data_IF_375432720814
#
_entry.id   IF_375432720814
#
_cell.length_a   1.000
_cell.length_b   1.000
_cell.length_c   1.000
_cell.angle_alpha   90.00
_cell.angle_beta   90.00
_cell.angle_gamma   90.00
#
_symmetry.space_group_name_H-M   'P 1'
#
loop_
_entity.id
_entity.type
_entity.pdbx_description
1 polymer ?
#
# COMPACT_ATOMS: atom_id res chain seq x y z
N UNK A 1 -15.00 -19.75 -8.79
CA UNK A 1 -14.73 -18.96 -7.62
C UNK A 1 -14.51 -17.48 -7.42
N UNK A 2 -15.28 -16.79 -6.19
CA UNK A 2 -15.30 -15.68 -5.98
C UNK A 2 -14.09 -15.04 -5.73
N UNK A 3 -13.06 -15.39 -5.49
CA UNK A 3 -11.44 -15.35 -5.36
C UNK A 3 -10.43 -15.46 -6.00
N UNK A 4 -9.88 -15.09 -5.94
CA UNK A 4 -8.22 -15.33 -6.86
C UNK A 4 -7.07 -15.23 -5.15
N UNK A 5 -6.75 -16.38 -4.98
CA UNK A 5 -5.52 -17.21 -4.29
C UNK A 5 -4.01 -16.91 -4.73
N UNK A 6 -3.46 -16.27 -4.08
CA UNK A 6 -1.41 -16.60 -5.00
C UNK A 6 -0.87 -16.86 -3.88
N UNK A 7 0.27 -17.49 -4.32
CA UNK A 7 1.19 -17.97 -3.63
C UNK A 7 2.62 -17.44 -4.30
N UNK A 8 3.16 -16.75 -4.18
CA UNK A 8 4.76 -16.03 -4.23
C UNK A 8 5.60 -16.46 -4.09
N UNK A 9 6.12 -17.37 -4.20
CA UNK A 9 7.45 -18.12 -3.62
C UNK A 9 8.34 -16.61 -4.38
N UNK A 10 9.02 -16.41 -3.15
CA UNK A 10 10.05 -15.02 -3.39
C UNK A 10 11.76 -15.64 -2.37
N UNK A 11 12.52 -15.15 -3.62
CA UNK A 11 14.06 -15.42 -2.40
C UNK A 11 14.57 -14.14 -2.99
N UNK A 12 16.02 -13.87 -2.08
CA UNK A 12 16.42 -12.48 -2.15
C UNK A 12 17.51 -12.52 -3.39
N UNK A 13 17.55 -11.14 -3.74
CA UNK A 13 17.99 -11.63 -5.30
C UNK A 13 19.46 -11.74 -5.14
N UNK A 14 20.54 -11.28 -4.16
CA UNK A 14 21.49 -11.65 -3.64
C UNK A 14 21.65 -12.40 -2.12
N UNK A 15 22.71 -13.90 -2.67
CA UNK A 15 22.75 -14.53 -1.31
C UNK A 15 21.42 -14.94 -0.61
N UNK A 16 21.52 -15.04 1.10
CA UNK A 16 20.75 -15.65 1.08
C UNK A 16 20.01 -15.00 2.46
N UNK A 17 20.27 -14.16 2.62
CA UNK A 17 20.09 -13.33 3.54
C UNK A 17 18.69 -12.12 3.47
N UNK A 18 18.20 -11.89 4.40
CA UNK A 18 17.22 -10.91 4.43
C UNK A 18 17.24 -9.99 5.72
N UNK A 19 16.95 -8.36 5.51
CA UNK A 19 17.04 -7.97 7.19
C UNK A 19 15.34 -7.98 6.75
N UNK A 20 15.06 -8.34 8.31
CA UNK A 20 13.22 -8.29 8.76
C UNK A 20 13.11 -6.83 9.08
N UNK A 21 11.68 -6.84 9.23
CA UNK A 21 10.63 -5.30 9.67
C UNK A 21 11.65 -5.35 11.21
N UNK A 22 12.05 -3.95 11.91
CA UNK A 22 12.25 -4.20 13.62
C UNK A 22 11.50 -3.02 13.66
N UNK A 23 10.98 -3.59 15.05
CA UNK A 23 10.58 -2.75 15.75
C UNK A 23 10.81 -2.28 16.98
N UNK A 24 10.90 -0.99 17.78
CA UNK A 24 11.25 -0.81 19.00
C UNK A 24 11.65 -1.73 20.59
N UNK A 25 9.97 -2.26 20.32
CA UNK A 25 9.50 -3.08 21.24
C UNK A 25 9.37 -4.55 20.92
N UNK A 26 9.58 -4.76 19.57
CA UNK A 26 8.94 -6.15 19.14
C UNK A 26 10.48 -6.79 18.97
N UNK A 27 11.22 -6.02 18.35
CA UNK A 27 12.52 -6.34 17.23
C UNK A 27 11.90 -7.17 15.99
N UNK A 28 12.70 -7.76 15.77
CA UNK A 28 11.74 -8.61 14.36
C UNK A 28 10.55 -9.62 15.03
N UNK A 29 9.78 -9.28 13.95
CA UNK A 29 8.17 -10.08 14.37
C UNK A 29 8.41 -11.59 14.02
N UNK A 30 9.21 -12.01 14.98
CA UNK A 30 8.82 -13.70 14.67
C UNK A 30 7.80 -14.47 15.36
N UNK A 31 7.63 -15.39 14.76
CA UNK A 31 6.02 -16.34 15.67
C UNK A 31 6.24 -17.66 15.58
N UNK A 32 5.91 -18.25 15.59
CA UNK A 32 5.52 -20.13 15.63
C UNK A 32 4.20 -20.22 14.67
N UNK A 33 4.98 -20.93 13.64
CA UNK A 33 3.90 -21.42 12.31
C UNK A 33 3.48 -23.07 12.87
N UNK A 34 2.49 -23.44 12.52
CA UNK A 34 2.34 -25.19 12.61
C UNK A 34 2.13 -25.33 11.20
N UNK A 35 3.02 -25.82 10.17
CA UNK A 35 3.41 -26.44 8.89
C UNK A 35 2.42 -28.03 9.19
N UNK A 36 1.89 -28.20 8.30
CA UNK A 36 1.15 -29.77 7.91
C UNK A 36 1.99 -30.45 7.59
N UNK A 37 2.11 -31.59 8.10
CA UNK A 37 3.38 -32.74 7.90
C UNK A 37 5.02 -32.18 8.51
N UNK A 38 4.56 -31.22 8.75
CA UNK A 38 6.26 -30.32 10.01
C UNK A 38 5.85 -30.16 11.28
N UNK A 39 4.89 -30.07 11.63
CA UNK A 39 4.98 -29.43 12.98
C UNK A 39 4.93 -27.77 13.33
N UNK A 40 5.69 -27.12 14.44
CA UNK A 40 5.61 -26.12 14.62
C UNK A 40 7.03 -26.00 13.97
N UNK A 41 6.71 -24.32 13.09
CA UNK A 41 8.10 -23.62 12.80
C UNK A 41 8.57 -22.66 13.45
N UNK A 42 9.98 -22.29 13.47
CA UNK A 42 10.45 -20.61 13.18
C UNK A 42 9.57 -19.96 12.27
N UNK A 43 8.88 -18.55 11.95
CA UNK A 43 8.48 -17.96 11.28
C UNK A 43 8.80 -16.40 11.74
N UNK A 44 8.85 -15.82 10.54
CA UNK A 44 9.13 -14.34 10.69
C UNK A 44 7.49 -13.66 9.64
N UNK A 45 7.28 -12.80 10.02
CA UNK A 45 6.10 -11.68 9.17
C UNK A 45 6.80 -10.56 8.92
N UNK A 46 7.50 -10.76 7.47
CA UNK A 46 8.37 -9.91 6.80
C UNK A 46 7.54 -8.57 6.62
N UNK A 47 6.54 -8.52 5.56
CA UNK A 47 5.69 -7.50 5.64
C UNK A 47 4.05 -7.93 5.64
N UNK A 48 3.44 -6.77 6.78
CA UNK A 48 1.71 -6.84 7.01
C UNK A 48 0.88 -6.70 5.74
N UNK A 49 -0.36 -6.99 6.21
CA UNK A 49 -1.34 -6.47 5.07
C UNK A 49 -1.19 -5.25 4.92
N UNK A 50 -1.05 -4.05 6.05
CA UNK A 50 -0.90 -2.73 6.14
C UNK A 50 0.02 -2.63 5.08
N UNK A 51 1.77 -2.68 5.21
CA UNK A 51 2.71 -2.49 4.61
C UNK A 51 2.43 -2.95 3.22
N UNK A 52 2.22 -4.06 2.68
CA UNK A 52 1.94 -4.42 1.79
C UNK A 52 0.79 -3.41 0.77
N UNK A 53 -0.46 -2.97 1.52
CA UNK A 53 -1.12 -2.55 0.60
C UNK A 53 -1.10 -0.88 0.56
N UNK A 54 0.38 -0.42 1.09
CA UNK A 54 0.57 0.99 1.21
C UNK A 54 1.80 0.79 -0.54
N UNK A 55 2.14 -0.95 -0.34
CA UNK A 55 3.16 -0.80 -1.39
C UNK A 55 2.18 -0.60 -3.15
N UNK A 56 1.32 -1.20 -2.85
CA UNK A 56 0.34 -1.94 -3.86
C UNK A 56 0.14 -0.61 -4.47
N UNK A 57 -0.16 0.13 -3.54
CA UNK A 57 -1.13 1.40 -3.66
C UNK A 57 -0.45 2.67 -4.24
N UNK A 58 1.04 2.27 -4.14
CA UNK A 58 2.40 2.76 -4.61
C UNK A 58 2.45 2.81 -6.20
N UNK A 59 2.13 1.39 -6.65
CA UNK A 59 2.37 1.45 -7.52
C UNK A 59 1.57 2.05 -8.94
N UNK A 60 0.75 3.16 -7.93
CA UNK A 60 -0.45 3.92 -8.94
C UNK A 60 0.19 5.04 -8.95
N UNK A 61 0.83 5.56 -8.40
CA UNK A 61 1.39 7.23 -8.45
C UNK A 61 3.33 7.11 -8.94
N UNK A 62 3.45 8.38 -9.49
CA UNK A 62 4.80 8.89 -10.27
C UNK A 62 5.46 9.91 -9.02
N UNK A 63 6.25 9.86 -8.46
CA UNK A 63 6.97 10.63 -8.01
C UNK A 63 7.42 12.09 -8.31
N UNK A 64 7.78 11.03 -9.39
CA UNK A 64 8.54 12.40 -10.52
C UNK A 64 7.69 13.66 -11.01
N UNK A 65 5.97 13.02 -11.43
CA UNK A 65 5.10 14.28 -11.81
C UNK A 65 4.46 14.73 -10.52
N UNK A 66 4.64 13.88 -9.81
CA UNK A 66 3.56 14.25 -8.53
C UNK A 66 2.29 13.85 -8.84
N UNK A 67 1.80 12.94 -9.90
CA UNK A 67 0.64 12.42 -10.17
C UNK A 67 0.18 11.12 -10.60
N UNK A 68 -0.46 10.51 -11.04
CA UNK A 68 -1.05 9.03 -11.34
C UNK A 68 0.25 8.48 -12.26
N UNK A 69 0.37 7.24 -12.20
CA UNK A 69 0.76 6.53 -12.91
C UNK A 69 0.55 6.85 -14.41
N UNK A 70 1.11 6.72 -15.31
CA UNK A 70 0.57 7.22 -16.96
C UNK A 70 -0.33 5.92 -17.15
N UNK A 71 -0.22 5.06 -16.80
CA UNK A 71 -1.13 3.70 -17.41
C UNK A 71 -2.96 4.10 -16.66
N UNK A 72 -2.68 4.61 -15.42
CA UNK A 72 -3.71 5.36 -15.20
C UNK A 72 -4.16 6.33 -14.95
N UNK A 73 -3.73 7.39 -16.10
CA UNK A 73 -4.40 9.06 -16.94
C UNK A 73 -5.95 8.51 -17.04
N UNK A 74 -6.37 9.50 -16.54
CA UNK A 74 -7.95 9.74 -17.23
C UNK A 74 -8.46 9.25 -15.45
N UNK A 75 -8.33 8.10 -14.85
CA UNK A 75 -8.65 7.47 -13.18
C UNK A 75 -9.21 9.42 -12.42
N UNK A 76 -9.63 9.18 -11.50
CA UNK A 76 -10.23 10.20 -10.74
C UNK A 76 -9.15 9.91 -9.25
N UNK A 77 -8.90 10.64 -8.67
CA UNK A 77 -8.77 10.77 -7.41
C UNK A 77 -8.67 12.42 -6.78
N UNK A 78 -8.46 12.27 -5.57
CA UNK A 78 -8.57 13.78 -4.61
C UNK A 78 -7.13 14.16 -5.00
N UNK A 79 -7.03 15.56 -5.44
CA UNK A 79 -5.82 16.01 -5.36
C UNK A 79 -5.72 17.10 -4.06
N UNK A 80 -4.92 17.24 -3.24
CA UNK A 80 -4.32 18.33 -2.54
C UNK A 80 -3.42 19.36 -2.81
N UNK A 81 -3.77 20.64 -2.93
CA UNK A 81 -2.96 21.67 -3.28
C UNK A 81 -2.42 22.38 -1.82
N UNK A 82 -1.67 23.62 -2.00
CA UNK A 82 -1.24 24.15 -0.86
C UNK A 82 -2.00 25.69 -1.14
N UNK A 83 -1.25 26.67 -0.47
CA UNK A 83 -1.89 28.18 -0.68
C UNK A 83 -1.40 28.67 -2.29
N UNK A 84 -0.28 28.35 -2.65
CA UNK A 84 0.70 28.91 -3.83
C UNK A 84 -0.18 27.82 -5.12
N UNK A 85 -0.59 27.10 -4.69
CA UNK A 85 -1.26 26.01 -5.95
C UNK A 85 -0.31 24.77 -6.22
N UNK A 86 0.84 24.90 -5.29
CA UNK A 86 2.03 23.39 -5.34
C UNK A 86 1.34 22.75 -4.92
N UNK A 87 1.73 21.03 -5.55
CA UNK A 87 1.13 19.56 -4.83
C UNK A 87 1.51 19.55 -3.81
N UNK A 88 0.56 19.02 -2.70
CA UNK A 88 0.76 19.28 -1.75
C UNK A 88 0.63 17.31 -0.92
N UNK A 89 -0.26 16.80 -1.28
CA UNK A 89 -0.66 15.44 -1.18
C UNK A 89 -1.92 15.08 -2.11
N UNK A 90 -2.78 13.63 -2.23
CA UNK A 90 -3.63 13.16 -2.91
C UNK A 90 -4.26 12.28 -1.91
N UNK A 91 -5.41 11.65 -2.84
CA UNK A 91 -6.11 10.63 -1.66
C UNK A 91 -5.42 9.05 -2.00
N UNK A 92 -4.18 9.27 -2.85
CA UNK A 92 -3.35 7.79 -2.96
C UNK A 92 -2.05 7.73 -2.27
N UNK A 93 -2.14 9.08 -1.99
CA UNK A 93 -0.62 9.26 -0.97
C UNK A 93 -0.98 9.34 0.56
N UNK A 94 -2.01 9.18 0.61
CA UNK A 94 -2.69 9.60 1.96
C UNK A 94 -2.79 8.21 2.77
N UNK A 95 -2.42 8.09 3.92
CA UNK A 95 -2.43 6.66 4.90
C UNK A 95 -3.95 6.29 5.08
N UNK A 96 -5.04 7.64 4.88
CA UNK A 96 -6.49 7.46 5.31
C UNK A 96 -6.83 7.69 3.88
N UNK A 97 -6.53 7.56 3.12
CA UNK A 97 -6.86 7.68 1.53
C UNK A 97 -7.82 8.61 1.26
N UNK A 98 -9.29 8.93 0.80
CA UNK A 98 -10.14 10.03 0.99
C UNK A 98 -10.83 10.27 2.58
N UNK A 99 -10.65 9.40 3.61
CA UNK A 99 -10.39 9.86 5.11
C UNK A 99 -9.30 10.39 5.43
N UNK A 100 -8.84 10.89 4.82
CA UNK A 100 -7.37 12.17 5.13
C UNK A 100 -7.75 13.44 5.70
N UNK A 101 -7.09 13.88 7.14
CA UNK A 101 -7.10 15.09 7.53
C UNK A 101 -6.99 16.31 6.78
N UNK A 102 -6.18 15.70 5.70
CA UNK A 102 -5.34 16.57 4.43
C UNK A 102 -6.46 16.71 3.18
N UNK A 103 -7.48 16.10 3.44
CA UNK A 103 -8.65 16.19 2.51
C UNK A 103 -9.72 16.95 3.57
N UNK A 104 -10.02 16.19 4.41
CA UNK A 104 -11.48 16.60 5.17
C UNK A 104 -11.06 18.47 5.55
N UNK A 105 -9.84 18.59 6.12
CA UNK A 105 -9.56 20.31 6.45
C UNK A 105 -9.58 21.12 5.11
N UNK A 106 -9.03 20.30 4.16
CA UNK A 106 -9.06 21.66 3.01
C UNK A 106 -10.53 22.16 2.45
N UNK A 107 -9.86 23.10 1.77
CA UNK A 107 -10.88 23.84 1.25
C UNK A 107 -11.09 23.74 -0.43
N UNK A 108 -12.82 23.58 -0.39
CA UNK A 108 -13.42 23.44 -1.74
C UNK A 108 -14.66 23.75 -1.98
N UNK A 109 -15.22 24.36 -2.71
CA UNK A 109 -16.42 24.85 -3.16
C UNK A 109 -17.09 25.91 -1.80
N UNK A 110 -16.28 26.87 -1.56
CA UNK A 110 -16.43 27.83 0.03
C UNK A 110 -16.60 26.72 1.20
N UNK A 111 -16.49 25.46 0.86
CA UNK A 111 -16.25 24.60 2.29
C UNK A 111 -15.35 23.67 2.64
N UNK A 112 -15.40 23.32 3.37
CA UNK A 112 -14.37 22.36 4.03
C UNK A 112 -14.41 20.67 3.40
N UNK A 113 -13.84 20.41 3.06
CA UNK A 113 -13.00 18.69 2.07
C UNK A 113 -14.40 17.94 3.51
N UNK A 114 -14.38 18.02 4.35
CA UNK A 114 -15.51 17.33 5.67
C UNK A 114 -17.09 17.53 4.95
N UNK A 115 -16.89 18.44 5.21
CA UNK A 115 -18.81 18.71 4.57
C UNK A 115 -18.93 18.55 3.08
N UNK A 116 -18.06 18.38 2.11
CA UNK A 116 -18.09 18.41 0.89
C UNK A 116 -17.88 16.67 0.54
N UNK A 117 -17.43 16.18 0.90
CA UNK A 117 -17.26 14.75 1.56
C UNK A 117 -18.48 13.66 1.87
N UNK A 118 -18.83 14.31 2.97
CA UNK A 118 -19.90 14.33 3.56
C UNK A 118 -21.85 14.72 2.22
N UNK A 119 -21.57 15.62 1.73
CA UNK A 119 -22.83 15.74 0.85
C UNK A 119 -22.25 14.32 -0.42
N UNK A 120 -21.71 14.63 -0.74
CA UNK A 120 -21.06 13.38 -1.81
C UNK A 120 -20.98 12.05 -1.49
N UNK A 121 -20.95 11.43 0.07
CA UNK A 121 -21.12 10.22 0.15
C UNK A 121 -22.74 10.03 1.03
N UNK A 122 -23.62 11.05 0.36
CA UNK A 122 -24.92 10.64 0.58
C UNK A 122 -25.22 10.44 1.90
N UNK A 123 -24.77 10.57 3.00
CA UNK A 123 -24.52 10.62 4.31
C UNK A 123 -25.89 11.19 5.06
N UNK A 124 -26.98 11.11 5.38
CA UNK A 124 -28.58 11.14 6.08
C UNK A 124 -28.92 10.83 7.44
N UNK A 125 -28.99 11.70 8.35
CA UNK A 125 -29.09 11.30 9.51
C UNK A 125 -30.70 10.85 9.45
N UNK A 126 -30.64 9.47 10.09
CA UNK A 126 -31.58 8.61 10.69
C UNK A 126 -32.15 7.72 9.43
N UNK A 127 -30.62 7.96 8.41
CA UNK A 127 -31.59 6.64 7.35
C UNK A 127 -29.84 5.64 7.46
N UNK A 128 -30.44 4.36 6.76
CA UNK A 128 -29.29 3.09 6.65
C UNK A 128 -28.31 3.72 5.59
N UNK A 129 -27.11 3.64 5.25
CA UNK A 129 -26.13 3.94 4.65
C UNK A 129 -26.54 2.92 3.27
N UNK A 130 -26.85 3.90 2.16
CA UNK A 130 -26.59 2.79 0.67
C UNK A 130 -25.07 2.36 0.10
N UNK A 131 -25.18 1.08 0.35
CA UNK A 131 -23.50 0.80 0.56
C UNK A 131 -23.42 0.85 -0.79
N UNK A 132 -24.29 0.78 -2.33
CA UNK A 132 -23.87 1.02 -3.44
C UNK A 132 -23.75 2.38 -3.90
N UNK A 133 -24.51 3.52 -3.74
CA UNK A 133 -24.45 4.56 -3.86
C UNK A 133 -23.25 5.24 -3.03
N UNK A 134 -22.45 4.55 -1.74
CA UNK A 134 -21.04 4.96 -1.84
C UNK A 134 -20.30 4.74 -2.64
N UNK A 135 -20.27 3.05 -2.85
CA UNK A 135 -19.25 2.64 -3.83
C UNK A 135 -19.18 4.11 -4.81
N UNK A 136 -20.38 3.86 -5.45
CA UNK A 136 -20.30 4.95 -6.77
C UNK A 136 -19.46 6.17 -6.41
N UNK A 137 -20.27 7.03 -5.11
CA UNK A 137 -19.18 7.99 -4.59
C UNK A 137 -18.04 7.51 -4.87
N UNK A 138 -17.24 6.82 -4.15
CA UNK A 138 -16.18 6.52 -3.90
C UNK A 138 -15.26 6.15 -4.70
N UNK A 139 -16.09 5.14 -5.93
CA UNK A 139 -15.64 5.03 -7.22
C UNK A 139 -15.13 6.41 -8.20
N UNK A 140 -15.72 7.67 -7.90
CA UNK A 140 -16.26 8.81 -8.90
C UNK A 140 -14.54 9.75 -7.99
N UNK A 141 -14.83 9.46 -6.84
CA UNK A 141 -13.44 10.60 -6.36
C UNK A 141 -11.98 9.58 -6.28
N UNK A 142 -11.82 8.62 -6.10
CA UNK A 142 -10.73 7.52 -6.61
C UNK A 142 -11.02 6.05 -6.45
N UNK A 143 -11.17 5.45 -7.54
CA UNK A 143 -11.39 3.79 -7.58
C UNK A 143 -10.47 3.03 -6.72
N UNK A 144 -9.11 3.72 -6.38
CA UNK A 144 -8.02 3.08 -5.86
C UNK A 144 -8.87 2.53 -4.36
N UNK A 145 -9.47 3.61 -4.12
CA UNK A 145 -9.80 3.74 -2.51
C UNK A 145 -10.87 2.25 -2.00
N UNK A 146 -11.37 2.06 -3.53
CA UNK A 146 -12.22 0.44 -3.39
C UNK A 146 -11.42 -0.65 -3.11
N UNK A 147 -10.52 -0.70 -3.74
CA UNK A 147 -9.26 -1.99 -3.86
C UNK A 147 -8.71 -2.04 -2.41
N UNK A 148 -8.12 -0.80 -1.69
CA UNK A 148 -7.53 -1.15 -0.47
C UNK A 148 -7.96 -1.05 0.69
N UNK A 149 -9.52 -0.36 0.46
CA UNK A 149 -10.33 0.12 2.08
C UNK A 149 -9.65 1.64 1.95
N UNK A 150 -10.90 2.09 2.50
CA UNK A 150 -11.52 3.22 3.47
C UNK A 150 -12.22 3.69 4.39
N UNK A 151 -12.05 4.02 5.75
CA UNK A 151 -12.52 4.42 6.96
C UNK A 151 -12.88 5.39 6.99
N UNK A 152 -14.39 5.79 7.18
CA UNK A 152 -14.14 7.47 7.24
C UNK A 152 -15.13 7.31 9.03
N UNK A 153 -13.80 7.61 9.60
CA UNK A 153 -13.71 7.27 11.05
C UNK A 153 -14.32 8.72 12.04
N UNK A 154 -15.35 9.51 11.43
CA UNK A 154 -15.93 10.66 11.66
C UNK A 154 -17.10 10.99 12.51
N UNK A 155 -16.86 11.10 13.52
CA UNK A 155 -17.77 11.36 15.03
C UNK A 155 -19.04 12.08 14.76
N UNK A 156 -18.49 13.41 13.66
CA UNK A 156 -19.38 14.26 13.26
C UNK A 156 -20.80 14.13 12.12
N UNK A 157 -20.05 12.84 11.39
CA UNK A 157 -20.92 12.35 10.07
C UNK A 157 -22.27 11.57 10.99
N UNK A 158 -23.71 11.69 10.04
CA UNK A 158 -24.52 10.91 10.40
C UNK A 158 -23.73 9.41 10.31
N UNK A 159 -23.00 8.98 9.83
CA UNK A 159 -22.59 7.19 9.47
C UNK A 159 -21.22 7.51 9.58
N UNK A 160 -20.50 6.29 10.09
CA UNK A 160 -18.86 6.14 9.31
C UNK A 160 -18.33 5.16 8.59
N UNK A 161 -19.09 5.50 7.35
CA UNK A 161 -18.62 4.36 6.36
C UNK A 161 -17.28 3.33 6.51
N UNK A 162 -17.93 2.28 5.95
CA UNK A 162 -16.11 1.57 5.85
C UNK A 162 -16.28 0.55 4.67
N UNK A 163 -15.32 0.66 3.76
CA UNK A 163 -14.82 -0.18 2.87
C UNK A 163 -13.78 -1.50 3.26
N UNK A 164 -14.19 -2.38 3.03
CA UNK A 164 -13.04 -3.20 3.29
C UNK A 164 -12.26 -3.53 2.47
N UNK A 165 -10.79 -4.15 2.33
CA UNK A 165 -10.01 -4.46 0.87
C UNK A 165 -10.83 -5.31 0.38
N UNK A 166 -10.75 -5.27 -1.15
CA UNK A 166 -10.65 -6.41 -1.53
C UNK A 166 -9.53 -6.99 -2.43
N UNK A 167 -8.81 -6.71 -1.88
CA UNK A 167 -7.05 -7.05 -2.05
C UNK A 167 -6.17 -7.25 -0.86
N UNK A 168 -5.56 -8.61 -0.52
CA UNK A 168 -4.99 -8.67 0.76
C UNK A 168 -3.58 -9.20 0.71
N UNK A 169 -2.35 -8.56 0.84
CA UNK A 169 -1.33 -9.24 0.52
C UNK A 169 -0.47 -9.19 1.61
N UNK A 170 0.46 -10.19 2.06
CA UNK A 170 1.53 -10.42 2.92
C UNK A 170 2.50 -11.17 2.70
N UNK A 171 3.89 -11.18 3.57
CA UNK A 171 5.07 -11.74 3.31
C UNK A 171 5.17 -11.97 4.66
N UNK A 172 5.52 -13.37 3.85
CA UNK A 172 6.07 -14.19 5.78
C UNK A 172 7.01 -15.56 4.98
N UNK A 173 8.01 -15.71 5.95
CA UNK A 173 9.43 -16.27 5.88
C UNK A 173 8.87 -17.48 6.77
N UNK A 174 9.37 -18.97 6.24
CA UNK A 174 9.24 -20.08 7.51
C UNK A 174 10.54 -20.85 7.58
N UNK A 175 10.57 -21.49 8.49
CA UNK A 175 11.80 -21.97 8.95
C UNK A 175 12.83 -21.15 9.30
N UNK A 176 12.87 -20.07 9.76
CA UNK A 176 13.58 -18.95 9.68
C UNK A 176 14.72 -19.36 11.01
N UNK A 177 16.17 -18.91 10.16
CA UNK A 177 17.31 -18.58 11.65
C UNK A 177 17.98 -17.18 10.93
N UNK A 178 18.47 -16.67 12.42
CA UNK A 178 18.98 -15.61 12.60
C UNK A 178 20.67 -15.70 11.74
N UNK A 179 20.65 -14.73 11.10
CA UNK A 179 21.65 -14.44 10.78
C UNK A 179 22.65 -13.34 11.05
N UNK A 180 23.12 -13.43 12.00
CA UNK A 180 23.62 -12.59 13.24
C UNK A 180 25.44 -11.71 12.28
N UNK A 181 25.20 -10.55 12.15
CA UNK A 181 26.75 -10.23 11.44
C UNK A 181 26.78 -8.78 12.50
N UNK A 182 28.41 -7.91 12.23
CA UNK A 182 28.84 -6.88 12.90
C UNK A 182 28.90 -5.96 11.56
N UNK A 183 28.92 -5.01 11.87
CA UNK A 183 29.34 -3.51 11.08
C UNK A 183 30.10 -2.45 12.56
N UNK A 184 30.69 -1.43 11.32
CA UNK A 184 31.25 -0.53 12.20
C UNK A 184 30.51 0.58 11.67
N UNK A 185 30.17 1.67 12.42
CA UNK A 185 29.57 3.45 12.23
C UNK A 185 31.44 3.61 12.21
N UNK A 186 31.60 4.08 10.95
CA UNK A 186 33.39 4.74 11.02
C UNK A 186 33.33 6.31 11.01
N UNK A 187 34.12 6.72 12.29
CA UNK A 187 34.16 7.91 12.11
C UNK A 187 35.59 8.09 12.22
N UNK A 188 35.89 8.90 10.37
CA UNK A 188 37.02 9.16 10.44
C UNK A 188 37.41 10.21 10.95
N UNK A 189 36.97 11.05 11.39
CA UNK A 189 37.53 12.73 11.95
C UNK A 189 37.71 12.37 12.97
N UNK A 190 36.59 11.97 14.02
CA UNK A 190 37.23 11.39 15.24
C UNK A 190 36.67 9.85 16.09
N UNK A 191 37.63 9.19 15.54
CA UNK A 191 37.36 7.91 16.33
C UNK A 191 37.34 7.31 17.36
N UNK A 192 38.11 8.66 18.73
CA UNK A 192 37.87 8.31 19.86
C UNK A 192 36.48 8.31 20.39
N UNK A 193 36.36 8.00 21.88
CA UNK A 193 35.21 8.28 22.57
C UNK A 193 35.86 9.15 23.82
N UNK A 194 35.33 10.71 23.46
CA UNK A 194 35.54 11.23 24.26
C UNK A 194 34.22 12.32 25.06
N UNK A 195 34.73 12.33 26.40
CA UNK A 195 33.30 13.34 27.07
C UNK A 195 32.84 14.22 26.37
N UNK A 196 31.69 13.76 26.06
CA UNK A 196 31.04 15.28 25.65
C UNK A 196 31.06 14.76 23.75
N UNK A 197 31.91 14.14 23.30
CA UNK A 197 31.40 13.73 21.63
C UNK A 197 31.81 11.88 22.08
N UNK A 198 31.10 11.18 22.21
CA UNK A 198 30.96 9.70 22.60
C UNK A 198 29.70 9.38 21.29
N UNK A 199 29.80 7.99 21.46
CA UNK A 199 28.92 7.33 20.65
C UNK A 199 27.66 7.67 20.48
N UNK A 200 27.04 7.75 21.91
CA UNK A 200 25.39 8.33 22.32
C UNK A 200 25.29 10.28 21.37
N UNK A 201 26.24 10.71 21.38
CA UNK A 201 26.36 12.17 20.63
C UNK A 201 26.43 12.26 18.85
N UNK A 202 26.60 11.05 18.22
CA UNK A 202 26.82 10.55 17.42
C UNK A 202 28.44 10.86 16.55
N UNK A 203 29.58 10.65 17.24
CA UNK A 203 31.30 10.77 17.37
C UNK A 203 31.79 8.93 17.61
N UNK A 204 33.05 9.16 16.84
CA UNK A 204 33.54 7.67 17.42
C UNK A 204 32.96 6.74 16.48
N UNK A 205 34.36 5.63 16.42
CA UNK A 205 34.13 4.31 15.59
C UNK A 205 33.24 3.45 16.73
N UNK A 206 31.72 2.96 16.47
CA UNK A 206 31.58 1.93 17.19
C UNK A 206 30.62 0.85 15.86
N UNK A 207 31.56 -0.41 16.67
CA UNK A 207 31.38 -1.94 16.02
C UNK A 207 29.81 -2.14 16.86
N UNK A 208 28.16 -2.36 15.80
CA UNK A 208 27.31 -2.87 16.25
C UNK A 208 26.91 -4.16 15.67
N UNK A 209 25.86 -5.01 16.20
CA UNK A 209 25.41 -5.55 16.10
C UNK A 209 24.11 -5.68 14.64
N UNK A 210 24.40 -6.79 13.80
CA UNK A 210 23.03 -6.82 13.03
C UNK A 210 22.71 -7.95 13.06
N UNK A 211 20.85 -8.08 12.97
CA UNK A 211 20.49 -9.62 13.23
C UNK A 211 19.76 -9.46 11.50
N UNK A 212 19.96 -10.14 10.65
CA UNK A 212 19.46 -10.19 9.42
C UNK A 212 19.07 -11.73 9.42
N UNK A 213 18.36 -12.44 8.34
CA UNK A 213 17.34 -13.89 8.71
C UNK A 213 18.03 -14.29 7.72
N UNK A 214 18.01 -15.43 7.66
CA UNK A 214 17.81 -16.94 6.58
C UNK A 214 16.25 -17.55 6.74
N UNK A 215 15.94 -17.90 5.30
CA UNK A 215 14.45 -18.71 5.63
C UNK A 215 14.63 -19.84 4.48
N UNK A 216 13.62 -20.76 4.88
CA UNK A 216 13.71 -22.41 3.84
C UNK A 216 12.58 -21.52 2.61
N UNK A 217 11.54 -20.55 3.53
CA UNK A 217 10.26 -20.37 2.22
C UNK A 217 10.10 -18.94 2.57
N UNK A 218 10.06 -17.69 1.76
CA UNK A 218 9.39 -16.87 1.89
C UNK A 218 8.30 -16.70 0.67
N UNK A 219 7.19 -16.34 1.16
CA UNK A 219 6.25 -16.45 0.31
C UNK A 219 5.39 -14.83 0.43
N UNK A 220 5.19 -14.84 -0.73
CA UNK A 220 4.08 -13.68 -0.59
C UNK A 220 2.59 -14.36 -0.89
N UNK A 221 1.75 -14.12 0.11
CA UNK A 221 0.40 -14.13 -0.19
C UNK A 221 -0.05 -13.78 -0.68
N UNK A 222 -1.26 -13.57 -1.46
CA UNK A 222 -2.04 -12.79 -2.36
C UNK A 222 -3.76 -13.31 -1.90
N UNK A 223 -4.62 -12.55 -1.21
CA UNK A 223 -6.25 -13.05 -2.01
C UNK A 223 -7.08 -11.63 -2.61
N UNK A 224 -7.11 -11.96 -3.83
CA UNK A 224 -8.23 -10.81 -4.29
C UNK A 224 -9.47 -10.93 -4.35
N UNK A 225 -10.64 -10.41 -3.57
CA UNK A 225 -11.78 -10.99 -3.23
C UNK A 225 -12.90 -10.04 -4.97
N UNK A 226 -12.99 -11.10 -5.69
CA UNK A 226 -13.80 -10.29 -6.72
C UNK A 226 -15.18 -10.20 -6.84
N UNK A 227 -15.55 -11.41 -5.39
CA UNK A 227 -17.01 -10.75 -5.11
C UNK A 227 -17.72 -9.79 -4.54
N UNK A 228 -16.18 -9.21 -3.27
CA UNK A 228 -16.42 -8.11 -3.11
C UNK A 228 -16.31 -6.78 -3.82
N UNK A 229 -15.86 -6.75 -5.19
CA UNK A 229 -15.63 -6.29 -6.32
C UNK A 229 -17.12 -6.14 -6.84
N UNK A 230 -17.54 -7.16 -7.25
CA UNK A 230 -19.04 -6.88 -7.87
C UNK A 230 -19.70 -6.66 -6.62
N UNK A 231 -19.59 -6.87 -5.78
CA UNK A 231 -20.79 -6.83 -4.33
C UNK A 231 -21.13 -5.11 -4.40
N UNK A 232 -20.00 -4.28 -5.30
CA UNK A 232 -20.28 -2.75 -5.09
C UNK A 232 -21.71 -2.19 -5.89
N UNK A 233 -21.71 -3.27 -7.21
CA UNK A 233 -22.99 -3.37 -7.69
C UNK A 233 -22.39 -2.28 -8.73
N UNK A 234 -21.73 -1.59 -9.51
CA UNK A 234 -21.12 -0.07 -10.34
C UNK A 234 -21.41 -0.94 -11.48
N UNK A 235 -21.41 -1.27 -12.19
CA UNK A 235 -21.76 -2.26 -13.35
C UNK A 235 -20.17 -2.78 -14.03
N UNK A 236 -20.69 -3.04 -15.08
CA UNK A 236 -19.66 -4.50 -15.38
C UNK A 236 -18.03 -3.70 -15.84
N UNK A 237 -18.55 -2.35 -16.93
CA UNK A 237 -17.53 -1.07 -16.84
C UNK A 237 -16.56 -0.88 -15.66
N UNK A 238 -17.43 -0.83 -14.50
CA UNK A 238 -16.63 0.29 -13.27
C UNK A 238 -15.76 -1.44 -12.65
N UNK A 239 -16.31 -2.02 -12.59
CA UNK A 239 -16.13 -4.08 -12.12
C UNK A 239 -14.26 -4.14 -13.04
N UNK A 240 -14.78 -4.03 -14.29
CA UNK A 240 -13.44 -3.84 -15.25
C UNK A 240 -12.36 -3.85 -15.12
N UNK A 241 -12.83 -1.74 -14.95
CA UNK A 241 -11.42 -0.92 -13.87
C UNK A 241 -11.02 -1.09 -12.93
N UNK A 242 -11.92 -2.07 -11.71
CA UNK A 242 -10.97 -2.44 -10.44
C UNK A 242 -10.30 -3.86 -10.85
N UNK A 243 -10.80 -4.64 -11.39
CA UNK A 243 -10.43 -5.69 -11.96
C UNK A 243 -8.76 -5.41 -12.14
N UNK A 244 -9.06 -4.67 -13.48
CA UNK A 244 -7.94 -4.26 -14.13
C UNK A 244 -6.90 -3.69 -13.64
N UNK A 245 -7.23 -2.61 -12.34
CA UNK A 245 -6.21 -2.21 -11.34
C UNK A 245 -5.45 -3.30 -10.55
N UNK A 246 -6.31 -4.02 -9.83
CA UNK A 246 -5.91 -5.04 -9.42
C UNK A 246 -4.84 -5.69 -9.99
N UNK A 247 -5.00 -6.22 -11.22
CA UNK A 247 -4.13 -7.13 -12.49
C UNK A 247 -2.70 -5.95 -12.54
N UNK A 248 -2.75 -4.53 -12.78
CA UNK A 248 -1.89 -3.61 -12.74
C UNK A 248 -0.45 -3.46 -11.46
N UNK A 249 -1.45 -3.70 -10.32
CA UNK A 249 -0.87 -3.39 -9.14
C UNK A 249 -0.01 -4.59 -8.54
N UNK A 250 -0.83 -6.03 -9.16
CA UNK A 250 0.10 -7.21 -9.05
C UNK A 250 1.01 -7.42 -10.02
N UNK A 251 0.76 -6.91 -11.49
CA UNK A 251 2.13 -6.92 -11.96
C UNK A 251 3.48 -6.37 -11.88
N UNK A 252 2.65 -5.00 -11.85
CA UNK A 252 3.82 -3.59 -11.35
C UNK A 252 4.93 -4.21 -9.67
N UNK A 253 4.11 -4.86 -9.50
CA UNK A 253 5.03 -5.36 -7.74
C UNK A 253 5.91 -6.37 -8.05
N UNK A 254 5.07 -7.77 -8.66
CA UNK A 254 5.66 -8.66 -8.81
C UNK A 254 6.45 -8.88 -10.21
N UNK A 255 6.41 -8.66 -11.07
CA UNK A 255 6.61 -8.65 -12.18
C UNK A 255 8.06 -8.57 -12.10
N UNK A 256 8.37 -7.79 -11.68
CA UNK A 256 9.72 -6.13 -11.87
C UNK A 256 10.49 -6.91 -10.92
N UNK A 257 11.89 -6.74 -11.96
CA UNK A 257 13.47 -7.15 -11.59
C UNK A 257 14.00 -6.74 -10.24
N UNK A 258 12.63 -7.01 -9.13
CA UNK A 258 12.77 -7.24 -7.82
C UNK A 258 11.85 -6.10 -6.87
N UNK A 259 11.95 -6.77 -5.34
CA UNK A 259 11.22 -5.84 -4.66
C UNK A 259 11.66 -6.08 -3.65
N UNK A 260 12.67 -4.41 -3.23
CA UNK A 260 12.97 -3.85 -2.46
C UNK A 260 12.13 -3.33 -1.32
N UNK A 261 12.41 -4.15 -0.28
CA UNK A 261 11.83 -4.17 0.77
C UNK A 261 12.00 -3.17 1.96
N UNK A 262 13.34 -3.19 2.14
CA UNK A 262 14.70 -2.15 3.16
C UNK A 262 15.98 -2.56 2.44
N UNK A 263 16.93 -2.09 3.14
CA UNK A 263 18.02 -1.71 2.27
C UNK A 263 19.08 -3.28 2.35
N UNK A 264 18.54 -3.90 3.50
CA UNK A 264 19.43 -5.31 2.79
C UNK A 264 18.36 -6.51 3.20
N UNK A 265 17.34 -6.08 2.38
CA UNK A 265 16.17 -6.70 1.53
C UNK A 265 15.22 -6.61 0.58
N UNK A 266 16.22 -7.20 -0.61
CA UNK A 266 16.20 -7.18 -1.75
C UNK A 266 15.45 -8.58 -2.30
N UNK A 267 14.28 -8.81 -2.51
CA UNK A 267 13.62 -9.67 -2.90
C UNK A 267 13.15 -10.24 -4.48
N UNK A 268 12.96 -11.47 -4.97
CA UNK A 268 12.34 -11.10 -6.22
C UNK A 268 11.32 -12.49 -6.38
N UNK A 269 10.44 -12.77 -7.50
CA UNK A 269 9.77 -14.03 -7.51
C UNK A 269 10.36 -14.80 -7.80
N UNK A 270 10.57 -16.30 -7.89
CA UNK A 270 11.01 -17.35 -8.58
C UNK A 270 10.30 -17.32 -9.58
N UNK A 271 11.44 -17.22 -10.49
CA UNK A 271 10.72 -17.84 -12.27
C UNK A 271 9.67 -18.85 -12.26
N UNK A 272 10.45 -20.04 -11.11
CA UNK A 272 9.57 -21.50 -11.88
C UNK A 272 8.56 -21.36 -10.67
N UNK A 273 7.96 -20.21 -10.26
CA UNK A 273 6.39 -20.01 -9.40
C UNK A 273 5.43 -20.11 -10.28
N UNK A 274 4.48 -21.36 -10.01
CA UNK A 274 3.62 -21.26 -10.91
C UNK A 274 2.32 -20.33 -11.05
N UNK A 275 2.27 -19.58 -9.75
CA UNK A 275 1.35 -18.34 -9.15
C UNK A 275 1.67 -17.44 -10.13
N UNK A 276 2.72 -16.86 -10.49
CA UNK A 276 3.00 -15.54 -11.15
C UNK A 276 2.90 -15.95 -12.77
N UNK A 277 2.56 -16.86 -13.33
CA UNK A 277 2.08 -17.54 -14.59
C UNK A 277 0.42 -16.58 -14.74
N UNK A 278 0.27 -16.98 -13.48
CA UNK A 278 -1.71 -16.12 -13.19
C UNK A 278 -1.84 -14.97 -12.79
N UNK A 279 -0.89 -13.71 -12.72
CA UNK A 279 -0.66 -12.55 -12.80
C UNK A 279 -0.40 -12.28 -14.28
N UNK A 280 -1.01 -11.08 -15.15
CA UNK A 280 -0.67 -10.64 -16.41
C UNK A 280 0.96 -10.49 -16.26
N UNK A 281 1.41 -10.18 -17.45
CA UNK A 281 2.80 -9.36 -17.46
C UNK A 281 2.67 -7.49 -17.25
N UNK A 282 3.43 -6.92 -16.96
CA UNK A 282 2.92 -5.63 -16.80
C UNK A 282 2.63 -4.77 -18.42
N UNK A 283 3.07 -5.04 -19.41
CA UNK A 283 2.58 -4.65 -20.43
C UNK A 283 0.73 -5.33 -20.65
N UNK A 284 0.57 -6.56 -20.86
CA UNK A 284 -0.63 -6.54 -20.44
C UNK A 284 -1.91 -6.19 -19.76
N UNK A 285 -1.16 -6.23 -18.56
CA UNK A 285 -1.72 -5.67 -17.40
C UNK A 285 -1.95 -3.78 -17.86
N UNK A 286 -1.35 -3.36 -17.93
CA UNK A 286 -1.31 -2.22 -18.64
C UNK A 286 -2.16 -1.69 -19.36
N UNK A 287 -2.29 -2.22 -20.59
CA UNK A 287 -3.07 -2.51 -21.71
C UNK A 287 -4.39 -2.66 -21.70
N UNK A 288 -4.85 -3.71 -20.65
CA UNK A 288 -5.57 -4.03 -20.02
C UNK A 288 -6.46 -2.99 -19.20
N UNK A 289 -5.90 -2.27 -18.10
CA UNK A 289 -6.43 -1.17 -17.64
C UNK A 289 -6.64 0.44 -18.51
N UNK A 290 -5.61 0.51 -19.69
CA UNK A 290 -5.82 1.21 -20.35
C UNK A 290 -7.08 1.22 -21.45
N UNK A 291 -7.35 -0.18 -21.54
CA UNK A 291 -8.53 -0.78 -22.38
C UNK A 291 -10.32 -0.23 -21.43
N UNK A 292 -9.86 -0.79 -20.36
CA UNK A 292 -10.68 -0.72 -19.55
C UNK A 292 -11.52 0.97 -19.19
N UNK A 293 -10.38 1.91 -19.01
CA UNK A 293 -10.54 2.95 -18.25
C UNK A 293 -11.06 3.90 -20.22
N UNK A 294 -10.68 3.56 -20.99
CA UNK A 294 -10.91 4.40 -22.31
C UNK A 294 -12.66 3.39 -22.81
N UNK A 295 -12.95 1.98 -22.04
CA UNK A 295 -13.95 1.74 -22.59
C UNK A 295 -15.11 2.19 -21.44
N UNK A 296 -14.78 2.42 -20.35
CA UNK A 296 -16.01 3.18 -19.40
C UNK A 296 -16.26 4.65 -20.15
N UNK A 297 -15.41 5.17 -20.34
CA UNK A 297 -15.67 6.39 -20.96
C UNK A 297 -16.29 7.72 -20.31
N UNK A 298 -16.71 8.09 -19.00
CA UNK A 298 -17.70 8.70 -18.22
C UNK A 298 -17.00 8.69 -16.92
N UNK A 299 -15.76 9.07 -16.78
CA UNK A 299 -15.15 8.44 -15.65
C UNK A 299 -14.86 10.41 -15.24
N UNK A 300 -15.07 10.06 -13.91
CA UNK A 300 -15.51 11.91 -13.07
C UNK A 300 -14.01 12.67 -13.07
N UNK A 301 -13.96 13.71 -13.26
CA UNK A 301 -12.36 14.63 -12.93
C UNK A 301 -11.54 14.38 -11.99
N UNK A 302 -10.55 14.82 -12.00
CA UNK A 302 -9.61 14.90 -10.48
C UNK A 302 -10.59 16.09 -10.08
N UNK A 303 -10.92 16.05 -8.59
CA UNK A 303 -11.26 16.85 -7.14
C UNK A 303 -9.87 17.58 -7.04
N UNK A 304 -10.09 18.61 -6.66
CA UNK A 304 -8.72 20.29 -6.72
C UNK A 304 -9.04 20.34 -5.04
N UNK A 305 -8.47 20.02 -3.97
CA UNK A 305 -8.77 20.75 -2.68
C UNK A 305 -7.57 21.90 -2.55
N UNK A 306 -7.87 22.74 -1.63
CA UNK A 306 -6.89 23.50 -1.71
C UNK A 306 -6.97 23.63 0.19
N UNK A 307 -5.37 23.23 0.28
CA UNK A 307 -4.64 23.40 2.14
C UNK A 307 -4.49 24.83 2.42
N UNK A 308 -5.03 25.69 3.22
CA UNK A 308 -4.80 26.77 4.07
C UNK A 308 -3.89 26.85 5.24
N UNK A 309 -3.50 25.52 5.56
CA UNK A 309 -2.86 25.30 7.01
C UNK A 309 -3.77 25.23 7.93
N UNK A 310 -4.08 23.97 8.74
CA UNK A 310 -4.50 23.90 9.73
C UNK A 310 -4.15 24.97 10.36
N UNK A 311 -5.77 25.78 10.92
CA UNK A 311 -5.74 26.61 12.14
C UNK A 311 -5.08 25.85 12.99
N UNK A 312 -4.30 26.62 14.18
CA UNK A 312 -3.38 26.05 15.22
C UNK A 312 -5.49 25.85 16.39
#
# INVERSE_FOLDING_TARGET
MTSTVLNLTLRPVVGFRFQPTGFPDLGAATYQAHVSGEGWVQALHLESPQSMANRLELCTWDPAANDQAEALRGLPYVRVVDAGGGFLTSSRLEAHRLASAYLMDAKIDGGTGRVWLEDRLGLVKGRLVDHRALAKAIFDLDPVSLIHGVFFAQKQWPSQPKIARAITCFIDALDVRPAVSGGVKTDSVNPSNDEGRGAKEGYGMVPHQRVEYTARDITASVVVDHGQIKSYGLGEKSEAVLNALVDFELASLFRQDGLRLRTACHLVVDQDCEDLAKIPTLDEATAKLRQAIDQHGDLAPISELKWTGGGK
#
